data_IF_305884680466
#
_entry.id   IF_305884680466
#
_cell.length_a   1.000
_cell.length_b   1.000
_cell.length_c   1.000
_cell.angle_alpha   90.00
_cell.angle_beta   90.00
_cell.angle_gamma   90.00
#
_symmetry.space_group_name_H-M   'P 1'
#
loop_
_entity.id
_entity.type
_entity.pdbx_description
1 polymer ?
#
# COMPACT_ATOMS: atom_id res chain seq x y z
N UNK A 1 -0.86 -1.57 -42.25
CA UNK A 1 -2.08 -1.98 -42.63
C UNK A 1 -2.02 -2.45 -40.90
N UNK A 2 -2.63 -1.56 -40.02
CA UNK A 2 -3.32 -1.87 -38.36
C UNK A 2 -4.74 -2.52 -38.68
N UNK A 3 -3.72 -3.99 -38.12
CA UNK A 3 -5.25 -5.23 -37.84
C UNK A 3 -6.01 -4.66 -36.98
N UNK A 4 -7.25 -5.16 -37.53
CA UNK A 4 -9.05 -4.74 -36.52
C UNK A 4 -8.52 -5.30 -35.38
N UNK A 5 -9.29 -4.42 -34.58
CA UNK A 5 -9.55 -4.63 -33.27
C UNK A 5 -10.69 -5.80 -33.08
N UNK A 6 -9.53 -7.04 -32.55
CA UNK A 6 -10.71 -8.53 -32.50
C UNK A 6 -10.94 -8.72 -30.94
N UNK A 7 -12.16 -8.32 -30.36
CA UNK A 7 -12.56 -8.68 -29.15
C UNK A 7 -12.01 -9.76 -28.23
N UNK A 8 -11.60 -9.91 -27.25
CA UNK A 8 -10.91 -11.26 -26.14
C UNK A 8 -12.22 -11.57 -26.53
N UNK A 9 -12.11 -13.20 -26.20
CA UNK A 9 -12.96 -14.17 -26.27
C UNK A 9 -13.61 -14.01 -24.82
N UNK A 10 -12.84 -13.49 -23.69
CA UNK A 10 -12.67 -13.54 -22.32
C UNK A 10 -12.18 -12.74 -21.91
N UNK A 11 -12.69 -11.58 -20.87
CA UNK A 11 -12.04 -10.57 -19.61
C UNK A 11 -11.46 -11.43 -18.40
N UNK A 12 -11.77 -12.80 -18.47
CA UNK A 12 -11.16 -13.63 -16.92
C UNK A 12 -9.92 -13.29 -16.75
N UNK A 13 -8.95 -13.65 -17.70
CA UNK A 13 -7.51 -13.50 -17.69
C UNK A 13 -7.33 -12.30 -16.95
N UNK A 14 -7.84 -11.16 -17.62
CA UNK A 14 -7.03 -9.56 -17.05
C UNK A 14 -7.93 -9.30 -15.23
N UNK A 15 -8.86 -9.75 -15.21
CA UNK A 15 -9.70 -9.65 -13.81
C UNK A 15 -8.65 -10.56 -13.27
N UNK A 16 -8.55 -12.18 -13.33
CA UNK A 16 -7.81 -12.83 -12.48
C UNK A 16 -6.26 -12.01 -12.00
N UNK A 17 -5.82 -11.32 -12.85
CA UNK A 17 -4.18 -10.57 -13.45
C UNK A 17 -4.56 -9.36 -11.73
N UNK A 18 -5.40 -8.63 -12.18
CA UNK A 18 -5.76 -7.61 -11.42
C UNK A 18 -6.38 -8.15 -9.78
N UNK A 19 -7.02 -9.34 -9.91
CA UNK A 19 -7.10 -9.48 -8.10
C UNK A 19 -5.83 -9.87 -7.49
N UNK A 20 -5.08 -10.89 -8.28
CA UNK A 20 -3.89 -11.44 -8.18
C UNK A 20 -2.76 -10.58 -7.61
N UNK A 21 -2.68 -9.28 -8.56
CA UNK A 21 -2.01 -7.82 -8.24
C UNK A 21 -2.04 -7.37 -7.09
N UNK A 22 -3.31 -7.19 -6.76
CA UNK A 22 -3.99 -6.23 -5.75
C UNK A 22 -3.90 -6.90 -4.64
N UNK A 23 -3.90 -8.05 -4.27
CA UNK A 23 -3.94 -9.05 -3.49
C UNK A 23 -2.62 -9.39 -2.61
N UNK A 24 -1.56 -9.47 -3.59
CA UNK A 24 -0.09 -9.34 -3.80
C UNK A 24 0.17 -8.03 -3.04
N UNK A 25 -0.26 -6.45 -3.52
CA UNK A 25 0.01 -5.46 -2.83
C UNK A 25 -0.39 -5.22 -1.69
N UNK A 26 -1.50 -5.28 -1.34
CA UNK A 26 -2.19 -5.08 0.34
C UNK A 26 -1.21 -6.35 1.27
N UNK A 27 -0.84 -7.39 0.86
CA UNK A 27 -0.25 -8.47 1.68
C UNK A 27 1.46 -8.37 1.67
N UNK A 28 2.09 -7.55 0.55
CA UNK A 28 3.34 -6.52 0.95
C UNK A 28 3.39 -5.88 1.92
N UNK A 29 2.06 -4.54 1.65
CA UNK A 29 2.44 -3.46 2.73
C UNK A 29 2.27 -4.42 4.16
N UNK A 30 1.02 -5.02 4.21
CA UNK A 30 1.13 -5.27 5.81
C UNK A 30 2.17 -6.31 6.04
N UNK A 31 3.12 -7.13 5.39
CA UNK A 31 3.87 -7.37 6.14
C UNK A 31 5.14 -5.92 6.46
N UNK A 32 5.39 -5.35 5.54
CA UNK A 32 6.41 -3.95 5.70
C UNK A 32 6.04 -2.92 7.15
N UNK A 33 5.10 -3.05 6.98
CA UNK A 33 4.18 -2.24 8.20
C UNK A 33 4.35 -2.91 9.56
N UNK A 34 4.89 -4.44 9.62
CA UNK A 34 4.55 -5.20 11.12
C UNK A 34 6.48 -5.50 10.94
N UNK A 35 7.29 -5.34 9.95
CA UNK A 35 8.35 -5.04 10.11
C UNK A 35 9.23 -3.61 11.13
N UNK A 36 8.25 -2.60 10.36
CA UNK A 36 8.49 -1.36 10.93
C UNK A 36 8.57 -0.82 12.12
N UNK A 37 6.86 -1.87 12.29
CA UNK A 37 6.83 -1.78 13.43
C UNK A 37 7.82 -2.61 14.76
N UNK A 38 7.96 -4.09 14.29
CA UNK A 38 8.78 -4.53 15.39
C UNK A 38 10.09 -3.60 15.32
N UNK A 39 10.79 -3.00 14.05
CA UNK A 39 12.33 -2.42 14.34
C UNK A 39 12.10 -1.32 15.40
N UNK A 40 10.67 -0.29 14.96
CA UNK A 40 10.16 0.67 15.77
C UNK A 40 10.43 0.66 17.22
N UNK A 41 10.04 -0.86 17.37
CA UNK A 41 9.78 -1.30 19.28
C UNK A 41 10.90 -1.96 19.80
N UNK A 42 11.98 -2.13 19.05
CA UNK A 42 13.63 -2.67 19.07
C UNK A 42 14.15 -1.31 19.64
N UNK A 43 14.19 -0.30 18.70
CA UNK A 43 14.37 1.14 18.99
C UNK A 43 13.86 1.63 20.74
N UNK A 44 12.89 1.48 20.22
CA UNK A 44 11.68 2.49 21.67
C UNK A 44 10.68 1.67 22.29
N UNK A 45 11.13 1.10 23.19
CA UNK A 45 10.55 0.86 24.10
C UNK A 45 9.41 1.29 24.76
N UNK A 46 7.99 0.87 24.32
CA UNK A 46 7.33 1.34 25.09
C UNK A 46 6.64 2.71 24.74
N UNK A 47 7.59 3.04 23.46
CA UNK A 47 7.13 3.79 22.80
C UNK A 47 5.23 3.25 21.92
N UNK A 48 4.44 4.81 21.40
CA UNK A 48 3.23 4.46 20.54
C UNK A 48 4.09 4.10 19.31
N UNK A 49 4.15 3.16 18.31
CA UNK A 49 4.46 2.75 17.22
C UNK A 49 3.60 4.07 15.72
N UNK A 50 4.17 4.87 15.46
CA UNK A 50 3.54 5.45 14.48
C UNK A 50 3.41 4.81 13.61
N UNK A 51 2.27 5.19 12.59
CA UNK A 51 2.43 4.82 11.33
C UNK A 51 3.00 4.57 10.16
N UNK A 52 3.50 4.02 9.33
CA UNK A 52 4.58 3.69 8.04
C UNK A 52 4.16 4.58 6.99
N UNK A 53 4.63 5.46 6.82
CA UNK A 53 4.59 6.13 5.38
C UNK A 53 4.42 5.33 4.59
N UNK A 54 3.15 5.94 3.76
CA UNK A 54 2.93 5.11 2.92
C UNK A 54 4.20 5.13 1.07
N UNK A 55 4.57 3.52 1.01
CA UNK A 55 5.27 3.87 -0.52
C UNK A 55 4.60 4.20 -1.14
N UNK A 56 3.49 3.74 -1.34
CA UNK A 56 3.16 3.78 -3.07
C UNK A 56 1.98 5.11 -3.25
N UNK A 57 2.51 6.25 -2.69
CA UNK A 57 1.64 7.63 -2.37
C UNK A 57 1.86 8.61 -2.32
N UNK A 58 2.52 9.52 -3.35
CA UNK A 58 4.01 10.56 -3.02
C UNK A 58 3.24 11.93 -2.62
N UNK A 59 1.52 11.89 -2.80
CA UNK A 59 0.98 13.07 -2.72
C UNK A 59 0.91 13.53 -1.19
N UNK A 60 0.56 14.90 -1.33
CA UNK A 60 0.48 14.74 0.44
C UNK A 60 -0.33 14.21 1.60
N UNK A 61 0.58 13.50 2.34
CA UNK A 61 -0.12 12.26 3.38
C UNK A 61 -0.58 13.36 4.37
N UNK A 62 -1.81 13.60 4.42
CA UNK A 62 -2.73 14.32 5.29
C UNK A 62 -3.65 12.99 5.61
N UNK A 63 -2.99 12.27 6.97
CA UNK A 63 -4.30 11.55 7.86
C UNK A 63 -5.19 12.06 8.43
N UNK A 64 -6.24 12.37 7.50
CA UNK A 64 -7.38 13.02 8.70
C UNK A 64 -7.54 11.95 9.93
N UNK A 65 -6.38 11.87 10.68
CA UNK A 65 -6.79 11.33 12.08
C UNK A 65 -6.67 12.81 12.85
N UNK A 66 -7.77 12.37 13.38
CA UNK A 66 -7.78 13.71 14.52
C UNK A 66 -6.80 14.13 14.94
N UNK A 67 -6.09 15.29 15.10
CA UNK A 67 -4.76 15.76 15.72
C UNK A 67 -3.38 16.06 15.51
N UNK A 68 -2.89 15.58 14.47
CA UNK A 68 -1.22 15.50 14.60
C UNK A 68 -0.72 17.00 15.39
N UNK A 69 -0.34 16.99 16.55
CA UNK A 69 0.15 18.86 17.02
C UNK A 69 1.27 19.23 16.25
N UNK A 70 1.08 20.19 15.63
CA UNK A 70 2.49 21.04 14.70
C UNK A 70 3.65 20.87 15.13
N UNK A 71 4.62 20.14 15.37
CA UNK A 71 6.08 20.55 15.76
C UNK A 71 6.23 22.11 16.63
N UNK A 72 6.29 22.59 17.45
CA UNK A 72 6.93 23.75 17.67
C UNK A 72 8.49 23.64 17.78
#
# INVERSE_FOLDING_TARGET
MVEPYRRPKSFTPLVTIYVAAFYSGVIGAAITEQLYKEKYWEEHPGKVVPLMRPKFYWGPWRIMGGDVPKFE
#
